data_IF_157081446044
#
_entry.id   IF_157081446044
#
_cell.length_a   1.000
_cell.length_b   1.000
_cell.length_c   1.000
_cell.angle_alpha   90.00
_cell.angle_beta   90.00
_cell.angle_gamma   90.00
#
_symmetry.space_group_name_H-M   'P 1'
#
loop_
_entity.id
_entity.type
_entity.pdbx_description
1 polymer ?
#
# COMPACT_ATOMS: atom_id res chain seq x y z
N UNK A 1 35.54 9.38 -80.96
CA UNK A 1 34.48 9.63 -79.94
C UNK A 1 34.42 8.13 -79.21
N UNK A 2 34.66 8.59 -77.93
CA UNK A 2 35.13 7.91 -77.06
C UNK A 2 33.69 8.24 -75.32
N UNK A 3 33.34 7.29 -75.29
CA UNK A 3 31.72 7.59 -74.71
C UNK A 3 31.95 6.90 -73.05
N UNK A 4 32.45 7.84 -72.27
CA UNK A 4 32.50 7.66 -70.67
C UNK A 4 31.31 6.73 -69.79
N UNK A 5 31.11 5.70 -69.21
CA UNK A 5 29.90 4.95 -68.66
C UNK A 5 30.14 5.69 -67.52
N UNK A 6 29.91 6.25 -67.24
CA UNK A 6 29.63 6.33 -65.63
C UNK A 6 28.67 5.50 -64.35
N UNK A 7 29.88 4.67 -63.58
CA UNK A 7 28.76 4.08 -62.72
C UNK A 7 28.31 4.92 -61.51
N UNK A 8 27.14 4.76 -61.10
CA UNK A 8 26.75 5.26 -59.66
C UNK A 8 26.64 4.10 -59.27
N UNK A 9 27.50 4.08 -57.98
CA UNK A 9 27.08 2.94 -56.76
C UNK A 9 26.12 3.55 -55.60
N UNK A 10 25.13 3.19 -55.70
CA UNK A 10 23.98 3.43 -54.49
C UNK A 10 24.33 3.11 -53.15
N UNK A 11 24.80 3.78 -52.56
CA UNK A 11 25.29 3.41 -50.72
C UNK A 11 23.72 3.31 -50.71
N UNK A 12 23.07 2.12 -50.07
CA UNK A 12 22.09 1.60 -49.38
C UNK A 12 22.32 1.82 -47.68
N UNK A 13 22.24 3.15 -47.28
CA UNK A 13 22.44 2.85 -45.55
C UNK A 13 21.13 2.31 -45.03
N UNK A 14 21.18 0.62 -45.04
CA UNK A 14 19.86 0.79 -44.09
C UNK A 14 20.22 0.91 -42.62
N UNK A 15 19.13 1.96 -42.41
CA UNK A 15 19.20 2.64 -41.01
C UNK A 15 18.56 1.44 -39.95
N UNK A 16 19.18 1.14 -39.10
CA UNK A 16 19.01 -0.29 -37.98
C UNK A 16 18.29 1.15 -37.12
N UNK A 17 17.20 1.02 -37.23
CA UNK A 17 16.08 1.66 -36.40
C UNK A 17 16.02 0.60 -35.09
N UNK A 18 16.85 0.89 -34.31
CA UNK A 18 17.02 0.18 -32.84
C UNK A 18 15.78 1.03 -32.15
N UNK A 19 14.78 0.40 -32.44
CA UNK A 19 13.34 0.32 -31.65
C UNK A 19 13.43 0.18 -30.07
N UNK A 20 14.53 0.80 -29.26
CA UNK A 20 14.35 1.11 -27.77
C UNK A 20 13.46 1.62 -27.11
N UNK A 21 12.00 1.14 -27.39
CA UNK A 21 10.77 1.56 -26.42
C UNK A 21 11.54 1.03 -25.21
N UNK A 22 11.78 1.88 -24.42
CA UNK A 22 11.89 1.81 -22.67
C UNK A 22 10.41 1.44 -22.60
N UNK A 23 10.36 0.74 -21.62
CA UNK A 23 8.88 0.41 -21.00
C UNK A 23 8.40 1.45 -20.41
N UNK A 24 7.18 1.90 -20.71
CA UNK A 24 6.94 3.50 -19.95
C UNK A 24 6.81 3.26 -18.47
N UNK A 25 7.15 4.26 -17.65
CA UNK A 25 7.42 4.10 -16.12
C UNK A 25 5.85 4.26 -15.50
N UNK A 26 5.67 4.02 -14.47
CA UNK A 26 4.13 4.05 -13.42
C UNK A 26 5.39 4.57 -12.18
N UNK A 27 4.74 5.60 -12.26
CA UNK A 27 5.22 5.91 -10.47
C UNK A 27 3.73 6.33 -9.46
N UNK A 28 4.49 5.63 -8.19
CA UNK A 28 3.54 4.61 -7.77
C UNK A 28 3.75 5.40 -6.08
N UNK A 29 2.79 6.42 -5.57
CA UNK A 29 3.21 7.37 -4.18
C UNK A 29 2.97 6.00 -3.16
N UNK A 30 4.17 6.01 -2.58
CA UNK A 30 3.93 5.31 -0.96
C UNK A 30 4.43 5.92 -0.13
N UNK A 31 4.59 5.48 1.34
CA UNK A 31 5.05 5.96 2.51
C UNK A 31 6.06 4.77 3.22
N UNK A 32 6.69 5.07 3.75
CA UNK A 32 7.40 3.85 4.69
C UNK A 32 6.40 2.84 5.46
N UNK A 33 5.73 1.40 4.96
CA UNK A 33 5.28 0.70 5.88
C UNK A 33 5.46 -1.10 5.70
N UNK A 34 6.52 -1.23 6.15
CA UNK A 34 6.80 -2.69 6.47
C UNK A 34 5.68 -3.48 7.00
N UNK A 35 5.32 -4.54 6.06
CA UNK A 35 5.71 -5.39 5.19
C UNK A 35 5.40 -5.08 4.19
N UNK A 36 4.63 -3.86 3.83
CA UNK A 36 3.94 -3.46 2.37
C UNK A 36 5.16 -3.08 1.70
N UNK A 37 5.96 -1.74 2.16
CA UNK A 37 6.32 -0.74 1.08
C UNK A 37 7.74 -0.63 2.56
N UNK A 38 8.94 -0.75 1.98
CA UNK A 38 10.18 -0.28 2.82
C UNK A 38 11.15 -0.61 2.13
N UNK A 39 12.52 -0.12 2.26
CA UNK A 39 13.66 -0.26 1.94
C UNK A 39 14.46 -1.59 2.11
N UNK A 40 15.10 -2.47 1.91
CA UNK A 40 15.99 -3.40 1.87
C UNK A 40 17.54 -2.93 2.15
N UNK A 41 18.51 -3.60 2.86
CA UNK A 41 19.72 -3.48 3.14
C UNK A 41 20.25 -2.91 2.03
N UNK A 42 20.26 -3.06 0.75
CA UNK A 42 20.89 -2.30 -0.80
C UNK A 42 20.17 -1.05 -0.44
N UNK A 43 19.05 -0.23 0.02
CA UNK A 43 18.03 0.79 0.10
C UNK A 43 17.48 0.60 -1.10
N UNK A 44 17.20 -0.36 -1.50
CA UNK A 44 16.50 -0.61 -2.96
C UNK A 44 14.67 -0.97 -2.22
N UNK A 45 13.64 -0.78 -3.00
CA UNK A 45 11.94 -0.52 -2.26
C UNK A 45 12.02 -1.58 -2.52
N UNK A 46 11.03 -3.04 -1.46
CA UNK A 46 10.61 -4.02 -1.85
C UNK A 46 9.38 -4.03 -0.99
N UNK A 47 9.02 -5.46 -0.36
CA UNK A 47 7.47 -5.60 0.16
C UNK A 47 6.65 -6.01 -0.40
N UNK A 48 5.30 -6.59 0.14
CA UNK A 48 4.53 -7.13 -0.61
C UNK A 48 3.42 -6.36 -1.77
N UNK A 49 3.41 -5.04 -1.56
CA UNK A 49 2.97 -4.13 -2.29
C UNK A 49 3.77 -3.76 -3.47
N UNK A 50 5.20 -3.90 -3.44
CA UNK A 50 6.26 -3.15 -4.05
C UNK A 50 6.16 -4.37 -4.96
N UNK A 51 6.15 -5.75 -4.83
CA UNK A 51 6.57 -6.73 -5.47
C UNK A 51 5.00 -7.40 -6.22
N UNK A 52 3.81 -7.33 -5.42
CA UNK A 52 2.96 -7.21 -6.18
C UNK A 52 2.61 -6.20 -7.38
N UNK A 53 3.46 -4.47 -7.23
CA UNK A 53 3.22 -3.90 -8.36
C UNK A 53 4.23 -4.52 -9.43
N UNK A 54 5.55 -4.22 -8.90
CA UNK A 54 5.89 -5.10 -10.18
C UNK A 54 5.85 -6.10 -10.82
N UNK A 55 5.37 -6.77 -10.43
CA UNK A 55 4.84 -8.09 -11.04
C UNK A 55 3.45 -7.69 -12.40
N UNK A 56 2.46 -7.33 -11.49
CA UNK A 56 1.20 -7.01 -12.10
C UNK A 56 1.45 -5.49 -13.02
N UNK A 57 2.36 -4.69 -12.99
CA UNK A 57 2.54 -3.84 -13.91
C UNK A 57 3.53 -4.61 -15.07
N UNK A 58 4.44 -5.36 -14.60
CA UNK A 58 5.67 -5.98 -15.46
C UNK A 58 4.47 -6.71 -16.96
N UNK A 59 3.69 -7.46 -16.39
CA UNK A 59 2.47 -7.84 -17.42
C UNK A 59 1.95 -7.08 -18.09
N UNK A 60 1.72 -5.95 -17.73
CA UNK A 60 1.21 -5.19 -18.27
C UNK A 60 1.89 -4.01 -19.63
N UNK A 61 3.26 -4.40 -19.26
CA UNK A 61 4.44 -3.66 -20.12
C UNK A 61 4.60 -2.23 -19.54
N UNK A 62 4.84 -2.54 -17.93
CA UNK A 62 5.03 -0.75 -17.52
C UNK A 62 6.72 -1.36 -16.67
N UNK A 63 7.20 -0.61 -16.41
CA UNK A 63 8.33 -0.34 -15.17
C UNK A 63 7.45 0.45 -13.99
N UNK A 64 7.81 0.61 -13.03
CA UNK A 64 7.59 1.08 -11.47
C UNK A 64 8.61 1.91 -10.99
N UNK A 65 8.31 2.74 -10.16
CA UNK A 65 8.96 3.97 -10.15
C UNK A 65 8.21 4.06 -8.51
N UNK A 66 8.80 3.92 -7.27
CA UNK A 66 8.38 3.88 -5.81
C UNK A 66 8.61 5.37 -5.78
N UNK A 67 7.69 6.61 -4.96
CA UNK A 67 7.76 7.95 -4.93
C UNK A 67 8.14 7.82 -3.70
N UNK A 68 8.68 8.09 -3.08
CA UNK A 68 8.65 8.35 -1.23
C UNK A 68 7.52 9.50 -0.72
N UNK A 69 6.07 9.49 -0.14
CA UNK A 69 5.72 10.71 0.00
C UNK A 69 5.66 10.71 1.37
N UNK A 70 4.77 11.81 2.24
CA UNK A 70 4.13 12.14 3.12
C UNK A 70 2.56 11.75 3.25
N UNK A 71 2.25 10.27 3.83
CA UNK A 71 1.08 10.03 3.59
C UNK A 71 -0.23 11.08 3.63
N UNK A 72 0.17 12.17 4.08
CA UNK A 72 -0.94 13.18 3.79
C UNK A 72 -0.77 13.79 2.58
N UNK A 73 0.07 14.15 1.89
CA UNK A 73 0.06 13.90 1.01
C UNK A 73 -0.16 13.34 -0.30
N UNK A 74 -0.62 12.44 -0.20
CA UNK A 74 -1.17 11.22 -1.39
C UNK A 74 -2.19 11.67 -2.40
N UNK A 75 -3.09 12.28 -1.76
CA UNK A 75 -3.73 12.76 -2.77
C UNK A 75 -4.43 14.43 -3.28
N UNK A 76 -3.31 15.43 -2.69
CA UNK A 76 -2.25 16.36 -3.78
C UNK A 76 -1.36 15.95 -4.28
N UNK A 77 -0.79 14.92 -4.59
CA UNK A 77 0.41 14.25 -5.30
C UNK A 77 0.01 13.68 -6.57
N UNK A 78 -1.52 13.04 -6.34
CA UNK A 78 -2.13 12.41 -7.05
C UNK A 78 -3.08 13.16 -8.19
N UNK A 79 -3.73 14.13 -7.84
CA UNK A 79 -3.88 15.13 -8.20
C UNK A 79 -3.42 16.39 -9.10
N UNK A 80 -2.04 16.42 -8.73
CA UNK A 80 -1.44 16.91 -9.59
C UNK A 80 -0.30 16.44 -10.73
N UNK A 81 -0.72 14.97 -10.45
CA UNK A 81 0.46 14.18 -11.44
C UNK A 81 1.73 14.20 -11.07
N UNK A 82 2.01 13.92 -10.16
CA UNK A 82 3.10 14.05 -9.45
C UNK A 82 3.51 12.42 -8.85
N UNK A 83 2.21 11.31 -8.82
CA UNK A 83 2.65 10.30 -9.34
C UNK A 83 1.07 9.62 -9.72
N UNK A 84 1.25 8.53 -10.20
CA UNK A 84 0.09 8.32 -10.97
C UNK A 84 -0.28 7.26 -10.46
N UNK A 85 -0.60 6.70 -9.53
CA UNK A 85 -1.04 5.87 -7.92
C UNK A 85 -0.89 6.20 -7.18
N UNK A 86 -1.38 5.36 -6.18
CA UNK A 86 -1.18 5.26 -4.60
C UNK A 86 -1.13 3.68 -4.35
N UNK A 87 0.08 3.09 -3.58
CA UNK A 87 -0.22 1.66 -3.17
C UNK A 87 0.49 1.73 -1.41
N UNK A 88 0.08 1.45 -0.78
CA UNK A 88 0.79 1.79 0.62
C UNK A 88 -0.07 0.91 1.04
N UNK A 89 -0.70 -0.14 1.60
CA UNK A 89 -1.78 -0.61 2.09
C UNK A 89 -2.88 0.43 2.44
N UNK A 90 -3.64 0.90 1.28
CA UNK A 90 -4.46 1.55 1.36
C UNK A 90 -5.56 0.64 1.01
N UNK A 91 -6.71 1.21 2.37
CA UNK A 91 -8.12 0.72 2.17
C UNK A 91 -8.80 1.60 1.48
N UNK A 92 -9.65 0.55 0.82
CA UNK A 92 -10.63 1.13 0.09
C UNK A 92 -11.97 1.78 0.65
N UNK A 93 -12.13 0.97 1.81
CA UNK A 93 -13.72 1.18 2.25
C UNK A 93 -13.94 2.76 2.98
N UNK A 94 -15.18 2.88 2.42
CA UNK A 94 -15.28 4.37 2.63
C UNK A 94 -14.72 5.67 1.75
N UNK A 95 -13.58 5.38 0.42
CA UNK A 95 -13.07 5.93 -0.28
C UNK A 95 -13.37 5.54 -1.97
N UNK A 96 -14.85 4.72 -2.15
CA UNK A 96 -14.80 4.34 -3.23
C UNK A 96 -15.12 5.61 -4.38
N UNK A 97 -15.89 6.55 -3.75
CA UNK A 97 -16.22 7.67 -4.60
C UNK A 97 -15.05 8.64 -4.50
N UNK A 98 -13.37 8.72 -4.50
CA UNK A 98 -12.42 9.56 -4.07
C UNK A 98 -11.72 9.06 -4.66
N UNK A 99 -11.89 8.04 -5.42
CA UNK A 99 -10.25 7.53 -6.57
C UNK A 99 -11.45 6.15 -7.29
N UNK A 100 -10.31 6.01 -8.26
CA UNK A 100 -10.79 4.90 -9.50
C UNK A 100 -9.51 3.94 -8.66
N UNK A 101 -10.33 2.54 -8.65
CA UNK A 101 -9.88 1.57 -8.02
C UNK A 101 -9.55 -0.02 -8.76
N UNK A 102 -7.99 0.11 -8.44
CA UNK A 102 -7.85 -1.70 -8.72
C UNK A 102 -8.06 -2.68 -7.28
N UNK A 103 -8.71 -3.59 -7.30
CA UNK A 103 -8.38 -4.01 -6.63
C UNK A 103 -10.00 -4.89 -5.60
N UNK A 104 -9.92 -5.18 -4.56
CA UNK A 104 -9.28 -5.51 -3.37
C UNK A 104 -7.95 -6.21 -4.13
N UNK A 105 -6.90 -5.85 -3.97
CA UNK A 105 -5.57 -7.30 -4.04
C UNK A 105 -5.33 -8.11 -2.63
N UNK A 106 -5.89 -8.03 -1.70
CA UNK A 106 -5.56 -8.41 -0.42
C UNK A 106 -6.18 -7.74 0.67
N UNK A 107 -6.82 -8.61 1.73
CA UNK A 107 -7.30 -8.22 3.08
C UNK A 107 -6.32 -7.83 4.10
N UNK A 108 -7.06 -7.10 5.13
CA UNK A 108 -5.91 -6.36 6.13
C UNK A 108 -6.78 -6.17 7.34
N UNK A 109 -6.68 -6.28 8.74
CA UNK A 109 -6.95 -5.84 9.59
C UNK A 109 -6.75 -4.80 10.51
N UNK A 110 -7.92 -3.98 10.71
CA UNK A 110 -7.10 -2.42 11.92
C UNK A 110 -7.23 -3.27 12.77
N UNK A 111 -6.41 -3.05 13.93
CA UNK A 111 -6.17 -3.46 14.99
C UNK A 111 -5.43 -2.26 16.14
N UNK A 112 -5.46 -2.71 17.35
CA UNK A 112 -5.23 -1.95 18.41
C UNK A 112 -4.43 -2.84 19.17
N UNK A 113 -3.48 -2.51 19.71
CA UNK A 113 -1.74 -2.71 19.88
C UNK A 113 -1.50 -1.86 21.41
N UNK A 114 -0.97 -2.69 22.48
CA UNK A 114 -1.10 -2.06 24.04
C UNK A 114 0.58 -2.85 24.35
N UNK A 115 0.55 -2.34 25.19
CA UNK A 115 1.81 -2.56 25.81
C UNK A 115 1.38 -4.16 26.43
N UNK A 116 2.63 -5.14 26.76
CA UNK A 116 1.75 -6.48 26.96
C UNK A 116 0.85 -6.78 28.51
N UNK A 117 1.81 -5.71 29.47
CA UNK A 117 1.05 -6.16 30.86
C UNK A 117 -0.44 -4.82 31.09
N UNK A 118 -0.18 -4.66 29.46
CA UNK A 118 -1.49 -2.94 29.87
C UNK A 118 -3.13 -3.90 30.53
N UNK A 119 -3.51 -3.46 31.25
CA UNK A 119 -5.21 -3.35 31.52
C UNK A 119 -6.54 -3.06 30.45
N UNK A 120 -5.95 -3.23 29.28
CA UNK A 120 -6.69 -2.94 27.77
C UNK A 120 -6.87 -4.14 27.06
N UNK A 121 -7.69 -4.87 27.45
CA UNK A 121 -8.23 -6.02 26.39
C UNK A 121 -8.97 -6.29 25.43
N UNK A 122 -9.91 -4.95 25.34
CA UNK A 122 -10.95 -5.11 24.17
C UNK A 122 -11.48 -3.39 24.06
N UNK A 123 -11.32 -2.62 23.20
CA UNK A 123 -12.11 -1.43 22.09
C UNK A 123 -12.69 -0.57 23.39
N UNK A 124 -14.13 -1.11 24.69
CA UNK A 124 -14.15 -0.71 25.08
C UNK A 124 -12.82 -0.25 26.45
N UNK A 125 -12.08 -0.64 26.82
CA UNK A 125 -11.10 -0.36 28.04
C UNK A 125 -10.68 0.84 27.20
N UNK A 126 -10.36 1.13 26.21
CA UNK A 126 -10.17 2.61 25.54
C UNK A 126 -10.58 3.43 26.06
N UNK A 127 -11.63 3.55 27.10
CA UNK A 127 -12.34 5.17 27.79
C UNK A 127 -11.52 5.79 28.23
N UNK A 128 -10.96 7.14 28.18
CA UNK A 128 -9.82 8.02 28.77
C UNK A 128 -9.12 7.58 28.48
N UNK A 129 -8.79 6.76 27.87
CA UNK A 129 -7.12 6.16 27.44
C UNK A 129 -6.08 7.46 25.99
N UNK A 130 -5.36 7.21 26.24
CA UNK A 130 -4.35 8.02 24.89
C UNK A 130 -4.13 6.91 24.09
N UNK A 131 -4.27 6.96 22.70
CA UNK A 131 -4.04 6.37 21.66
C UNK A 131 -3.50 7.21 20.42
N UNK A 132 -2.15 6.47 19.99
CA UNK A 132 -1.50 7.08 18.40
C UNK A 132 -2.24 6.81 17.46
N UNK A 133 -2.03 7.20 16.22
CA UNK A 133 -2.39 7.04 14.97
C UNK A 133 -1.77 7.29 13.87
N UNK A 134 -1.07 7.23 13.02
CA UNK A 134 -0.97 7.49 11.56
C UNK A 134 -2.20 8.80 11.49
N UNK A 135 -1.53 10.12 10.95
CA UNK A 135 -2.85 10.83 10.22
C UNK A 135 -3.47 10.26 8.76
N UNK A 136 -4.13 10.90 8.66
CA UNK A 136 -5.05 10.41 7.35
C UNK A 136 -5.28 8.80 6.81
N UNK A 137 -5.57 8.07 8.09
CA UNK A 137 -5.74 6.64 8.02
C UNK A 137 -7.01 6.00 8.41
N UNK A 138 -7.34 4.86 8.34
CA UNK A 138 -8.54 4.35 8.50
C UNK A 138 -8.79 4.80 10.13
N UNK A 139 -8.08 4.21 11.02
CA UNK A 139 -7.97 4.06 12.27
C UNK A 139 -8.14 5.63 13.23
N UNK A 140 -7.47 6.61 12.51
CA UNK A 140 -7.47 7.77 12.60
C UNK A 140 -9.30 8.69 12.41
N UNK A 141 -9.31 8.28 11.49
CA UNK A 141 -11.18 7.96 11.25
C UNK A 141 -11.73 8.03 12.42
N UNK A 142 -11.73 6.65 12.14
CA UNK A 142 -12.97 5.98 12.94
C UNK A 142 -12.95 6.57 14.89
N UNK A 143 -11.60 6.79 15.17
CA UNK A 143 -11.52 7.39 16.44
C UNK A 143 -11.61 8.79 16.46
N UNK A 144 -11.91 9.66 15.67
CA UNK A 144 -12.05 10.97 15.26
C UNK A 144 -13.77 11.06 15.40
N UNK A 145 -14.23 10.05 14.09
CA UNK A 145 -16.08 10.29 13.92
C UNK A 145 -16.62 9.30 15.18
N UNK A 146 -16.16 8.20 15.76
CA UNK A 146 -16.83 7.69 16.47
C UNK A 146 -17.87 7.27 16.22
N UNK A 147 -18.10 6.41 14.49
CA UNK A 147 -18.80 6.06 13.52
C UNK A 147 -18.98 5.02 14.62
N UNK A 148 -18.53 4.03 15.14
CA UNK A 148 -18.30 2.54 15.72
C UNK A 148 -18.99 2.30 17.33
N UNK A 149 -20.26 2.04 17.67
CA UNK A 149 -20.52 2.17 18.74
C UNK A 149 -19.59 1.20 19.88
N UNK A 150 -18.60 0.63 19.51
CA UNK A 150 -17.89 0.16 19.93
C UNK A 150 -16.65 1.08 20.53
N UNK A 151 -16.23 1.91 19.98
CA UNK A 151 -15.62 3.37 19.95
C UNK A 151 -15.50 3.65 20.97
N UNK A 152 -15.24 3.80 22.49
CA UNK A 152 -15.48 4.85 23.50
C UNK A 152 -15.13 5.98 23.57
N UNK A 153 -15.16 6.96 24.36
CA UNK A 153 -14.44 8.14 24.36
C UNK A 153 -13.48 8.05 24.69
N UNK A 154 -11.75 8.48 23.91
CA UNK A 154 -10.42 8.16 24.56
C UNK A 154 -10.09 9.93 25.69
N UNK A 155 -9.37 9.78 26.08
CA UNK A 155 -9.07 10.70 26.81
C UNK A 155 -7.89 12.05 26.11
N UNK A 156 -7.32 11.34 25.03
CA UNK A 156 -6.45 11.92 23.98
C UNK A 156 -6.22 10.99 22.70
N UNK A 157 -6.59 11.64 21.42
CA UNK A 157 -6.41 11.24 20.33
C UNK A 157 -4.63 11.77 19.49
N UNK A 158 -3.45 11.22 19.56
CA UNK A 158 -2.90 11.36 18.69
C UNK A 158 -2.13 11.11 17.51
N UNK A 159 -2.37 12.29 16.12
CA UNK A 159 -2.37 11.87 15.19
C UNK A 159 -0.79 12.53 14.59
N UNK A 160 -0.29 11.08 14.40
CA UNK A 160 1.22 11.54 14.02
C UNK A 160 1.40 11.07 12.66
N UNK A 161 2.17 12.42 11.86
CA UNK A 161 3.28 12.12 10.35
C UNK A 161 3.56 10.73 9.86
N UNK A 162 3.93 10.69 10.75
CA UNK A 162 5.50 9.35 10.66
C UNK A 162 4.89 8.53 11.58
N UNK A 163 4.47 6.92 10.74
CA UNK A 163 3.86 6.19 11.11
C UNK A 163 4.82 5.29 12.96
N UNK A 164 6.30 5.23 12.13
CA UNK A 164 7.20 4.25 13.18
C UNK A 164 6.95 5.07 14.76
N UNK A 165 6.61 6.61 14.56
CA UNK A 165 6.59 7.59 15.86
C UNK A 165 5.48 6.92 16.65
N UNK A 166 4.23 6.18 16.01
CA UNK A 166 3.19 5.96 16.90
C UNK A 166 4.14 4.54 17.72
N UNK A 167 4.44 3.51 17.37
CA UNK A 167 5.13 2.61 18.17
C UNK A 167 6.25 2.97 19.22
N UNK A 168 6.75 4.10 18.75
CA UNK A 168 7.79 4.71 19.67
C UNK A 168 7.11 5.22 21.13
N UNK A 169 5.95 5.75 20.65
CA UNK A 169 5.32 6.90 21.57
C UNK A 169 4.89 6.00 23.01
N UNK A 170 4.05 4.56 22.03
CA UNK A 170 3.76 3.63 22.74
C UNK A 170 4.70 2.86 23.53
N UNK A 171 5.73 2.37 23.43
CA UNK A 171 6.81 1.80 23.78
C UNK A 171 7.52 2.70 25.29
N UNK A 172 7.64 4.20 24.91
CA UNK A 172 7.90 5.36 25.83
C UNK A 172 6.73 5.47 26.60
N UNK A 173 5.61 4.56 26.30
CA UNK A 173 4.13 5.40 27.95
C UNK A 173 3.88 6.18 27.37
N UNK A 174 3.83 7.27 26.48
CA UNK A 174 3.40 8.65 25.94
C UNK A 174 1.68 7.94 25.23
N UNK A 175 1.78 7.16 24.77
CA UNK A 175 0.23 6.67 25.15
C UNK A 175 0.13 5.23 25.42
N UNK A 176 -1.35 5.04 25.54
CA UNK A 176 -1.56 3.80 25.97
C UNK A 176 -1.93 2.67 25.32
N UNK A 177 -2.03 2.86 23.99
CA UNK A 177 -2.37 2.05 22.55
C UNK A 177 -2.27 2.85 21.42
N UNK A 178 -2.18 2.23 20.30
CA UNK A 178 -1.70 2.16 19.26
C UNK A 178 -2.71 1.64 17.93
N UNK A 179 -3.67 2.30 17.28
CA UNK A 179 -4.24 1.60 15.93
C UNK A 179 -2.92 1.50 14.53
N UNK A 180 -3.38 0.81 14.14
CA UNK A 180 -2.53 0.25 12.70
C UNK A 180 -2.95 -1.20 11.79
N UNK A 181 -2.64 -1.17 10.74
CA UNK A 181 -2.80 -2.70 10.41
C UNK A 181 -1.72 -4.10 10.90
N UNK A 182 -2.73 -4.80 11.06
CA UNK A 182 -1.40 -6.06 11.84
C UNK A 182 -0.63 -6.44 12.06
N UNK A 183 -0.55 -6.85 10.20
CA UNK A 183 0.99 -7.03 10.13
C UNK A 183 1.73 -6.25 10.04
N UNK A 184 1.76 -4.79 9.88
CA UNK A 184 2.70 -4.16 10.69
C UNK A 184 2.98 -3.93 11.58
N UNK A 185 2.17 -4.15 12.54
CA UNK A 185 2.38 -4.10 14.23
C UNK A 185 3.20 -5.41 14.40
N UNK A 186 3.02 -6.31 13.76
CA UNK A 186 3.41 -7.79 13.82
C UNK A 186 5.23 -7.75 13.59
N UNK A 187 5.16 -7.22 12.04
CA UNK A 187 6.63 -6.48 11.55
C UNK A 187 7.32 -6.26 12.23
N UNK A 188 7.11 -4.71 13.05
CA UNK A 188 7.45 -3.92 13.73
C UNK A 188 7.95 -4.41 15.34
N UNK A 189 7.17 -5.52 15.81
CA UNK A 189 7.58 -6.24 17.07
C UNK A 189 8.83 -7.09 16.71
N UNK A 190 8.55 -7.96 15.28
CA UNK A 190 10.32 -8.67 14.46
C UNK A 190 11.11 -8.19 14.70
N UNK A 191 11.19 -6.90 14.19
CA UNK A 191 12.33 -5.86 13.28
C UNK A 191 13.25 -5.12 14.60
N UNK A 192 12.05 -4.83 16.08
CA UNK A 192 12.36 -4.03 16.92
C UNK A 192 12.91 -4.79 18.27
N UNK A 193 12.39 -6.06 18.11
CA UNK A 193 12.77 -7.01 19.15
C UNK A 193 11.45 -6.87 20.71
N UNK A 194 10.44 -5.94 19.98
CA UNK A 194 9.23 -5.72 20.55
C UNK A 194 8.45 -6.54 20.97
N UNK A 195 7.88 -6.42 22.53
CA UNK A 195 6.25 -6.90 22.67
C UNK A 195 5.55 -6.28 22.61
N UNK A 196 4.16 -6.30 22.01
CA UNK A 196 2.86 -5.74 22.16
C UNK A 196 1.85 -6.83 22.26
N UNK A 197 1.08 -6.38 22.76
CA UNK A 197 -0.11 -7.59 22.79
C UNK A 197 -1.26 -6.52 21.69
N UNK A 198 -1.99 -7.33 20.99
CA UNK A 198 -2.66 -6.68 19.81
C UNK A 198 -4.02 -6.93 20.51
N UNK A 199 -5.38 -6.66 19.78
CA UNK A 199 -6.41 -6.94 20.77
C UNK A 199 -7.11 -7.37 19.91
N UNK A 200 -7.84 -8.88 20.50
CA UNK A 200 -8.41 -9.75 19.90
C UNK A 200 -9.46 -9.20 19.00
N UNK A 201 -10.17 -8.36 19.43
CA UNK A 201 -11.57 -7.59 18.70
C UNK A 201 -10.72 -6.58 17.70
N UNK A 202 -10.87 -6.69 16.38
CA UNK A 202 -10.27 -5.84 15.14
C UNK A 202 -11.45 -4.10 15.00
N UNK A 203 -11.02 -3.30 14.77
CA UNK A 203 -11.41 -2.13 14.78
C UNK A 203 -12.25 -2.70 13.43
N UNK A 204 -11.23 -2.90 12.27
CA UNK A 204 -12.52 -3.81 11.08
C UNK A 204 -11.22 -4.29 10.15
N UNK A 205 -12.22 -5.30 9.46
CA UNK A 205 -11.20 -5.77 7.95
C UNK A 205 -11.45 -4.74 6.98
N UNK A 206 -10.22 -4.57 6.37
CA UNK A 206 -10.97 -3.93 5.11
C UNK A 206 -10.18 -4.76 3.50
N UNK A 207 -10.66 -4.24 2.54
CA UNK A 207 -9.58 -4.99 1.44
C UNK A 207 -8.38 -3.68 0.72
N UNK A 208 -7.54 -3.81 0.51
CA UNK A 208 -6.62 -2.88 0.03
C UNK A 208 -6.76 -2.77 -1.40
N UNK A 209 -6.10 -1.67 -1.82
CA UNK A 209 -6.39 -1.11 -2.96
C UNK A 209 -5.74 -0.22 -3.67
N UNK A 210 -5.06 -0.25 -5.09
CA UNK A 210 -4.43 1.06 -5.79
C UNK A 210 -5.69 1.98 -6.23
N UNK A 211 -4.96 3.14 -6.12
CA UNK A 211 -5.84 4.22 -6.03
C UNK A 211 -5.40 4.96 -7.08
N UNK A 212 -6.06 4.93 -8.32
CA UNK A 212 -5.75 6.25 -8.97
C UNK A 212 -6.83 7.86 -9.29
N UNK A 213 -6.71 8.78 -9.88
CA UNK A 213 -7.43 9.64 -9.91
C UNK A 213 -8.60 9.57 -10.03
N UNK A 214 -9.39 9.96 -9.85
CA UNK A 214 -11.16 9.71 -10.44
C UNK A 214 -11.64 9.89 -11.51
N UNK A 215 -10.75 11.08 -12.49
CA UNK A 215 -10.58 11.82 -13.76
C UNK A 215 -9.63 10.37 -14.58
N UNK A 216 -8.83 9.97 -14.26
CA UNK A 216 -8.01 8.77 -14.94
C UNK A 216 -8.20 8.32 -16.01
N UNK A 217 -7.95 8.67 -17.08
CA UNK A 217 -9.19 8.09 -18.71
C UNK A 217 -8.17 7.19 -19.15
N UNK A 218 -7.10 7.21 -19.06
CA UNK A 218 -6.15 6.41 -19.39
C UNK A 218 -6.29 4.93 -19.58
N UNK A 219 -6.86 4.04 -18.90
CA UNK A 219 -7.87 2.68 -19.15
C UNK A 219 -6.51 1.55 -17.91
N UNK A 220 -5.58 2.20 -17.51
CA UNK A 220 -4.75 1.51 -16.69
C UNK A 220 -5.34 1.02 -15.35
N UNK A 221 -6.37 1.36 -14.66
CA UNK A 221 -6.37 0.99 -13.18
C UNK A 221 -7.56 -0.02 -13.84
N UNK A 222 -8.45 0.18 -15.00
CA UNK A 222 -9.18 -1.06 -15.21
C UNK A 222 -8.03 -2.74 -15.94
N UNK A 223 -7.12 -2.15 -15.89
CA UNK A 223 -6.24 -3.54 -16.69
C UNK A 223 -5.52 -3.85 -15.86
N UNK A 224 -5.31 -3.35 -14.47
CA UNK A 224 -4.24 -3.10 -13.49
C UNK A 224 -5.07 -4.08 -12.50
N UNK A 225 -6.95 -4.15 -12.16
CA UNK A 225 -7.84 -4.83 -11.70
C UNK A 225 -7.77 -6.58 -12.32
N UNK A 226 -7.92 -6.05 -13.90
CA UNK A 226 -7.98 -7.41 -13.99
C UNK A 226 -6.73 -8.45 -14.01
N UNK A 227 -5.33 -7.76 -14.10
CA UNK A 227 -4.19 -8.31 -14.24
C UNK A 227 -4.14 -8.57 -12.62
N UNK A 228 -4.71 -7.84 -11.40
CA UNK A 228 -4.69 -8.60 -9.96
C UNK A 228 -5.44 -10.09 -10.02
N UNK A 229 -6.28 -9.71 -10.69
CA UNK A 229 -7.58 -10.93 -10.41
C UNK A 229 -6.61 -12.01 -10.87
N UNK A 230 -5.86 -11.95 -12.59
CA UNK A 230 -5.20 -12.95 -12.99
C UNK A 230 -4.05 -13.59 -12.30
N UNK A 231 -3.50 -12.66 -11.37
CA UNK A 231 -2.26 -13.54 -10.46
C UNK A 231 -2.59 -13.35 -9.70
N UNK A 232 -4.07 -13.19 -8.74
CA UNK A 232 -4.86 -14.31 -7.53
C UNK A 232 -4.83 -15.80 -8.18
N UNK A 233 -5.69 -15.96 -9.37
CA UNK A 233 -6.21 -17.07 -10.18
C UNK A 233 -5.26 -17.73 -10.11
N UNK A 234 -4.17 -17.78 -10.33
CA UNK A 234 -2.94 -18.58 -10.93
C UNK A 234 -1.86 -18.58 -9.94
N UNK A 235 -2.36 -18.25 -8.61
CA UNK A 235 -1.06 -18.12 -7.75
C UNK A 235 -0.13 -17.57 -7.11
N UNK A 236 0.10 -16.94 -8.23
CA UNK A 236 1.37 -15.38 -8.47
C UNK A 236 1.17 -14.64 -7.04
N UNK A 237 -0.04 -14.06 -6.94
CA UNK A 237 -0.04 -13.34 -5.67
C UNK A 237 -0.06 -13.86 -4.34
N UNK A 238 -0.33 -15.23 -3.70
CA UNK A 238 -0.26 -16.12 -3.17
C UNK A 238 1.17 -16.44 -2.72
N UNK A 239 2.28 -16.34 -4.15
CA UNK A 239 3.68 -16.97 -3.76
C UNK A 239 4.42 -15.52 -3.70
N UNK A 240 3.79 -14.41 -3.85
CA UNK A 240 4.48 -13.16 -3.80
C UNK A 240 4.40 -12.60 -2.08
N UNK A 241 2.84 -12.47 -1.31
CA UNK A 241 2.52 -12.44 -0.44
C UNK A 241 3.32 -13.46 0.81
N UNK A 242 3.53 -14.55 0.45
CA UNK A 242 4.02 -15.92 1.30
C UNK A 242 5.53 -15.84 1.28
N UNK A 243 6.00 -14.31 0.80
CA UNK A 243 7.89 -14.70 1.16
C UNK A 243 7.48 -13.55 2.42
N UNK A 244 6.73 -12.97 2.82
CA UNK A 244 6.26 -11.98 3.94
C UNK A 244 5.51 -12.64 4.87
N UNK A 245 4.73 -12.92 4.55
CA UNK A 245 3.47 -13.29 5.50
C UNK A 245 3.09 -14.99 5.25
N UNK A 246 2.38 -15.76 6.86
CA UNK A 246 2.48 -16.47 7.10
C UNK A 246 0.84 -17.03 6.22
N UNK A 247 0.30 -18.16 5.53
CA UNK A 247 -0.46 -18.45 5.30
C UNK A 247 -1.70 -16.99 4.69
N UNK A 248 -0.43 -16.89 3.27
CA UNK A 248 -0.55 -16.23 2.19
C UNK A 248 -2.31 -16.05 2.10
N UNK A 249 -3.01 -17.30 1.51
CA UNK A 249 -4.46 -17.87 1.10
C UNK A 249 -5.51 -16.77 2.00
N UNK A 250 -5.75 -16.78 2.99
CA UNK A 250 -6.39 -15.94 3.92
C UNK A 250 -6.07 -14.39 3.38
N UNK A 251 -5.32 -13.41 3.24
CA UNK A 251 -5.36 -12.57 2.64
C UNK A 251 -5.82 -12.38 0.99
N UNK A 252 -6.00 -13.54 0.95
CA UNK A 252 -6.56 -13.56 -0.46
C UNK A 252 -8.09 -13.46 -0.98
N UNK A 253 -8.91 -14.10 0.53
CA UNK A 253 -10.34 -13.85 0.75
C UNK A 253 -10.78 -12.69 0.70
N UNK A 254 -10.68 -11.83 -0.65
CA UNK A 254 -11.54 -10.56 -0.05
C UNK A 254 -12.87 -10.84 -0.93
N UNK A 255 -13.51 -11.87 -0.81
CA UNK A 255 -14.57 -12.01 -1.47
C UNK A 255 -15.60 -12.45 -0.13
N UNK A 256 -15.06 -12.11 1.18
CA UNK A 256 -15.24 -12.42 2.63
C UNK A 256 -15.30 -11.04 2.96
N UNK A 257 -14.68 -9.87 2.25
CA UNK A 257 -15.34 -8.31 2.86
C UNK A 257 -16.37 -8.49 3.68
N UNK A 258 -17.06 -8.73 4.23
CA UNK A 258 -18.99 -8.53 4.42
C UNK A 258 -19.18 -6.98 4.01
N UNK A 259 -20.05 -6.79 3.19
CA UNK A 259 -20.78 -5.42 3.19
C UNK A 259 -20.78 -4.84 4.41
N UNK A 260 -20.11 -4.64 5.35
CA UNK A 260 -20.42 -3.90 6.38
C UNK A 260 -20.97 -2.51 6.87
#
# INVERSE_FOLDING_TARGET
>A
MTVLMTALTGCNKTDKITDTTENPVIKIGSDNYPPYNFLNEDGMPTGIDVDLATEAFGRMGYKIEIIPISWEQKKKMLENGEIDCIMGCFSMKGRLDDYQWAGPYMISRQVVAVNPNSDIYKLSDLEGKKLAVQSTTKPEEIFLRRTDERIPKLGNLISLENRELIYTFLGKGYVDAVGAHEESIIQYMKDYNMELRILDEPLMTVGLGVAFAKDDTRGICQKLEQTLADMKEDGTAAKIIGKYLDDPEKYLEVDKIGEE
#
